data_IF_196107652470
#
_entry.id   IF_196107652470
#
_cell.length_a   1.000
_cell.length_b   1.000
_cell.length_c   1.000
_cell.angle_alpha   90.00
_cell.angle_beta   90.00
_cell.angle_gamma   90.00
#
_symmetry.space_group_name_H-M   'P 1'
#
loop_
_entity.id
_entity.type
_entity.pdbx_description
1 polymer ?
#
# COMPACT_ATOMS: atom_id res chain seq x y z
N UNK A 1 -7.23 -2.84 -18.37
CA UNK A 1 -7.38 -2.63 -16.86
C UNK A 1 -6.24 -2.51 -16.50
N UNK A 2 -5.77 -1.62 -15.92
CA UNK A 2 -4.25 -1.20 -15.58
C UNK A 2 -3.81 -2.65 -14.36
N UNK A 3 -3.11 -3.45 -14.63
CA UNK A 3 -2.75 -4.27 -13.74
C UNK A 3 -2.17 -3.33 -12.37
N UNK A 4 -2.51 -2.94 -11.46
CA UNK A 4 -1.62 -2.33 -10.58
C UNK A 4 -1.05 -3.13 -9.55
N UNK A 5 0.04 -3.59 -9.79
CA UNK A 5 0.85 -4.42 -9.10
C UNK A 5 1.56 -4.11 -8.01
N UNK A 6 1.20 -3.04 -7.12
CA UNK A 6 1.19 -3.09 -5.82
C UNK A 6 -0.43 -2.05 -5.34
N UNK A 7 -0.59 -2.28 -4.26
CA UNK A 7 -1.24 -1.98 -3.55
C UNK A 7 -1.30 -1.49 -2.41
N UNK A 8 -1.50 0.17 -2.02
CA UNK A 8 -0.63 0.80 -0.40
C UNK A 8 -1.84 1.09 0.07
N UNK A 9 -0.96 1.05 1.74
CA UNK A 9 -2.08 1.15 2.76
C UNK A 9 -0.85 1.89 4.20
N UNK A 10 -1.89 2.88 4.78
CA UNK A 10 -1.33 3.79 5.54
C UNK A 10 -0.87 2.93 6.90
N UNK A 11 0.03 2.56 7.74
CA UNK A 11 -0.02 2.50 8.88
C UNK A 11 -0.73 3.12 10.10
N UNK A 12 -1.15 4.04 9.92
CA UNK A 12 -1.59 4.96 10.92
C UNK A 12 -3.14 4.81 10.74
N UNK A 13 -3.51 4.03 10.02
CA UNK A 13 -4.96 3.66 9.24
C UNK A 13 -5.48 2.44 9.33
N UNK A 14 -4.31 1.61 8.94
CA UNK A 14 -4.27 -0.05 8.58
C UNK A 14 -3.55 -1.11 9.26
N UNK A 15 -3.79 -1.95 9.83
CA UNK A 15 -2.84 -3.20 10.21
C UNK A 15 -2.80 -4.76 9.46
N UNK A 16 -2.07 -5.24 9.60
CA UNK A 16 -2.27 -6.65 9.09
C UNK A 16 -2.13 -7.92 9.87
N UNK A 17 -2.99 -8.53 9.63
CA UNK A 17 -3.08 -9.95 10.37
C UNK A 17 -3.28 -10.99 9.69
N UNK A 18 -2.14 -11.93 10.28
CA UNK A 18 -2.02 -13.74 9.77
C UNK A 18 -2.63 -14.59 10.66
N UNK A 19 -3.78 -15.36 9.58
CA UNK A 19 -4.38 -16.61 10.26
C UNK A 19 -5.56 -16.26 11.13
N UNK A 20 -5.98 -14.56 11.03
CA UNK A 20 -7.11 -13.79 11.22
C UNK A 20 -8.28 -14.76 10.88
N UNK A 21 -9.66 -14.65 11.76
CA UNK A 21 -10.46 -15.27 10.83
C UNK A 21 -11.14 -13.67 10.91
N UNK A 22 -11.59 -13.20 9.52
CA UNK A 22 -11.96 -12.07 9.30
C UNK A 22 -13.50 -11.56 9.34
N UNK A 23 -14.29 -12.97 10.08
CA UNK A 23 -15.90 -12.57 10.03
C UNK A 23 -16.39 -12.42 8.65
N UNK A 24 -18.23 -13.16 8.96
CA UNK A 24 -18.67 -13.12 7.90
C UNK A 24 -18.59 -14.28 6.43
N UNK A 25 -17.96 -14.86 7.21
CA UNK A 25 -17.60 -16.47 6.25
C UNK A 25 -18.68 -17.17 5.93
N UNK A 26 -18.52 -18.11 4.81
CA UNK A 26 -19.86 -19.29 4.68
C UNK A 26 -19.05 -20.09 5.34
N UNK A 27 -18.08 -20.31 5.59
CA UNK A 27 -17.27 -21.43 6.71
C UNK A 27 -15.96 -21.20 7.73
N UNK A 28 -15.73 -22.23 8.07
CA UNK A 28 -14.05 -22.05 8.96
C UNK A 28 -13.04 -21.44 7.80
N UNK A 29 -13.41 -20.86 7.04
CA UNK A 29 -11.57 -20.13 6.08
C UNK A 29 -11.29 -19.06 6.80
N UNK A 30 -10.18 -19.51 6.69
CA UNK A 30 -9.01 -18.23 6.64
C UNK A 30 -8.48 -17.92 5.86
N UNK A 31 -8.37 -16.62 5.73
CA UNK A 31 -7.28 -16.17 4.48
C UNK A 31 -5.99 -16.10 4.66
N UNK A 32 -5.33 -16.28 4.05
CA UNK A 32 -3.85 -16.20 4.05
C UNK A 32 -3.44 -14.49 4.82
N UNK A 33 -3.91 -13.41 4.83
CA UNK A 33 -3.75 -12.73 5.55
C UNK A 33 -5.03 -11.46 5.84
N UNK A 34 -5.61 -10.58 6.59
CA UNK A 34 -6.38 -9.45 6.83
C UNK A 34 -6.03 -8.30 7.08
N UNK A 35 -5.69 -7.49 6.63
CA UNK A 35 -6.04 -6.13 6.08
C UNK A 35 -7.39 -5.23 7.14
N UNK A 36 -6.89 -4.94 7.76
CA UNK A 36 -8.16 -4.38 9.22
C UNK A 36 -7.76 -2.82 9.39
N UNK A 37 -8.56 -2.08 9.36
CA UNK A 37 -8.93 -0.71 9.74
C UNK A 37 -8.77 -0.88 11.31
N UNK A 38 -8.08 -0.11 11.88
CA UNK A 38 -7.89 0.42 13.35
C UNK A 38 -8.76 0.99 13.51
N UNK A 39 -10.48 1.89 12.35
CA UNK A 39 -11.09 2.26 13.29
C UNK A 39 -12.16 0.69 13.53
N UNK A 40 -11.64 -0.48 13.28
CA UNK A 40 -12.72 -1.89 13.19
C UNK A 40 -13.90 -2.04 12.17
N UNK A 41 -13.76 -1.04 11.57
CA UNK A 41 -15.21 -0.92 10.57
C UNK A 41 -15.03 -1.61 9.37
N UNK A 42 -13.97 -1.91 8.55
CA UNK A 42 -13.38 -2.61 7.25
C UNK A 42 -12.38 -3.51 7.93
N UNK A 43 -12.19 -4.78 6.88
CA UNK A 43 -11.94 -6.13 7.18
C UNK A 43 -11.44 -6.21 5.68
N UNK A 44 -10.32 -6.12 5.02
CA UNK A 44 -9.96 -6.65 3.42
C UNK A 44 -8.89 -8.28 3.83
N UNK A 45 -9.61 -9.85 3.73
CA UNK A 45 -9.14 -10.51 3.18
C UNK A 45 -8.00 -10.68 2.22
N UNK A 46 -7.18 -11.12 1.96
CA UNK A 46 -6.16 -10.90 1.61
C UNK A 46 -5.59 -12.39 1.15
N UNK A 47 -5.45 -13.10 -0.40
CA UNK A 47 -5.29 -14.15 -0.66
C UNK A 47 -3.62 -14.26 -1.04
N UNK A 48 -2.73 -14.92 -1.03
CA UNK A 48 -1.09 -15.19 -1.46
C UNK A 48 -1.48 -16.76 -2.39
N UNK A 49 -1.57 -16.36 -4.19
CA UNK A 49 -1.39 -16.85 -4.84
C UNK A 49 0.23 -17.01 -5.49
N UNK A 50 0.61 -18.16 -4.68
CA UNK A 50 2.25 -18.75 -5.29
C UNK A 50 1.82 -20.30 -5.86
N UNK A 51 3.27 -20.61 -6.64
CA UNK A 51 3.14 -22.30 -7.60
C UNK A 51 2.68 -21.80 -8.62
N UNK A 52 2.35 -23.33 -8.91
CA UNK A 52 1.60 -23.79 -10.54
C UNK A 52 0.47 -23.21 -10.63
N UNK A 53 -0.17 -22.71 -12.05
CA UNK A 53 -1.16 -21.97 -12.60
C UNK A 53 -2.26 -23.23 -11.54
N UNK A 54 -2.58 -24.63 -11.98
CA UNK A 54 -3.31 -24.64 -11.53
C UNK A 54 -3.83 -25.04 -9.97
N UNK A 55 -2.25 -24.47 -9.55
CA UNK A 55 -2.60 -24.54 -7.90
C UNK A 55 -3.14 -23.18 -7.36
N UNK A 56 -3.01 -22.11 -8.16
CA UNK A 56 -3.05 -20.43 -7.88
C UNK A 56 -4.83 -21.02 -8.31
N UNK A 57 -5.18 -21.51 -9.53
CA UNK A 57 -6.60 -21.52 -9.86
C UNK A 57 -7.57 -22.31 -9.06
N UNK A 58 -6.70 -23.12 -8.55
CA UNK A 58 -7.86 -23.58 -7.02
C UNK A 58 -8.16 -23.23 -6.11
N UNK A 59 -6.85 -22.14 -5.22
CA UNK A 59 -6.53 -21.60 -4.40
C UNK A 59 -7.75 -20.22 -4.50
N UNK A 60 -7.81 -20.45 -5.71
CA UNK A 60 -8.59 -18.58 -6.00
C UNK A 60 -9.94 -18.84 -6.04
N UNK A 61 -10.80 -19.99 -6.81
CA UNK A 61 -11.53 -20.22 -6.50
C UNK A 61 -12.28 -21.13 -5.29
N UNK A 62 -12.08 -21.19 -4.10
CA UNK A 62 -11.65 -21.87 -2.94
C UNK A 62 -11.80 -20.57 -2.37
N UNK A 63 -11.25 -19.12 -2.34
CA UNK A 63 -11.55 -17.95 -1.85
C UNK A 63 -12.77 -17.53 -2.17
N UNK A 64 -13.02 -17.20 -3.43
CA UNK A 64 -14.30 -17.09 -4.30
C UNK A 64 -15.39 -17.48 -3.57
N UNK A 65 -15.68 -18.66 -3.01
CA UNK A 65 -17.03 -19.85 -2.89
C UNK A 65 -16.95 -19.05 -1.47
N UNK A 66 -15.62 -19.41 -0.43
CA UNK A 66 -15.92 -19.17 1.02
C UNK A 66 -15.93 -17.65 1.84
N UNK A 67 -15.18 -16.65 0.81
CA UNK A 67 -15.40 -15.50 0.85
C UNK A 67 -16.17 -14.73 0.24
N UNK A 68 -17.52 -14.48 0.40
CA UNK A 68 -18.47 -13.71 -0.61
C UNK A 68 -18.42 -12.31 -0.57
N UNK A 69 -18.45 -11.77 -2.17
CA UNK A 69 -18.69 -10.39 -1.95
C UNK A 69 -19.14 -9.31 -1.42
N UNK A 70 -20.10 -10.00 -0.91
CA UNK A 70 -21.33 -9.09 -0.36
C UNK A 70 -20.70 -9.14 1.09
N UNK A 71 -19.94 -9.83 1.72
CA UNK A 71 -19.05 -9.48 2.97
C UNK A 71 -18.51 -9.04 3.38
N UNK A 72 -17.37 -8.15 2.44
CA UNK A 72 -16.58 -7.45 2.07
C UNK A 72 -16.32 -6.16 0.92
N UNK A 73 -15.85 -5.16 1.27
CA UNK A 73 -16.46 -3.71 0.07
C UNK A 73 -14.71 -3.92 -0.70
N UNK A 74 -13.76 -4.88 0.03
CA UNK A 74 -12.58 -5.21 -1.19
C UNK A 74 -11.94 -6.24 -0.54
N UNK A 75 -11.45 -6.92 -1.70
CA UNK A 75 -10.75 -8.11 -1.69
C UNK A 75 -9.57 -8.46 -2.72
N UNK A 76 -8.48 -9.00 -1.76
CA UNK A 76 -6.97 -9.01 -2.67
C UNK A 76 -6.53 -9.86 -2.68
N UNK A 77 -5.70 -10.34 -4.30
CA UNK A 77 -5.11 -11.42 -3.59
C UNK A 77 -3.44 -10.64 -4.69
N UNK A 78 -2.65 -11.44 -3.70
CA UNK A 78 -1.13 -11.32 -3.72
C UNK A 78 -0.48 -12.46 -4.84
N UNK A 79 0.09 -12.16 -6.15
CA UNK A 79 0.64 -13.70 -7.14
C UNK A 79 2.09 -13.54 -7.05
N UNK A 80 2.68 -14.39 -7.12
CA UNK A 80 3.97 -14.96 -7.49
C UNK A 80 4.25 -15.17 -9.26
N UNK A 81 5.04 -15.25 -9.79
CA UNK A 81 5.73 -15.39 -10.55
C UNK A 81 4.71 -15.04 -12.38
N UNK A 82 4.05 -15.80 -13.09
CA UNK A 82 3.26 -15.31 -13.70
C UNK A 82 1.65 -15.87 -13.53
N UNK A 83 0.79 -15.34 -14.29
CA UNK A 83 -0.33 -15.37 -13.78
C UNK A 83 -1.44 -15.66 -14.89
N UNK A 84 -1.81 -16.80 -15.19
CA UNK A 84 -3.12 -17.25 -16.53
C UNK A 84 -3.97 -16.18 -16.80
N UNK A 85 -4.61 -15.84 -17.84
CA UNK A 85 -5.63 -15.09 -18.41
C UNK A 85 -7.03 -15.38 -17.42
N UNK A 86 -7.19 -16.67 -17.47
CA UNK A 86 -8.21 -17.42 -16.59
C UNK A 86 -8.74 -16.96 -14.81
N UNK A 87 -7.23 -16.84 -14.66
CA UNK A 87 -7.44 -16.26 -13.11
C UNK A 87 -7.62 -14.57 -13.12
N UNK A 88 -7.18 -14.19 -14.06
CA UNK A 88 -7.24 -12.30 -14.14
C UNK A 88 -8.41 -12.27 -14.73
N UNK A 89 -9.67 -13.12 -15.39
CA UNK A 89 -10.67 -13.30 -15.82
C UNK A 89 -11.46 -13.44 -14.61
N UNK A 90 -11.31 -14.30 -13.61
CA UNK A 90 -11.90 -14.23 -12.54
C UNK A 90 -11.73 -13.70 -11.38
N UNK A 91 -11.25 -12.91 -10.70
CA UNK A 91 -10.71 -11.53 -10.35
C UNK A 91 -11.00 -10.79 -10.56
N UNK A 92 -11.32 -10.15 -12.27
CA UNK A 92 -11.99 -9.79 -12.63
C UNK A 92 -14.06 -9.47 -12.59
N UNK A 93 -14.06 -10.79 -12.85
CA UNK A 93 -15.41 -11.23 -12.69
C UNK A 93 -16.10 -10.81 -11.27
N UNK A 94 -15.07 -11.62 -10.05
CA UNK A 94 -15.68 -11.23 -8.90
C UNK A 94 -15.11 -9.82 -8.37
N UNK A 95 -14.82 -9.35 -9.11
CA UNK A 95 -14.39 -7.67 -8.48
C UNK A 95 -13.01 -8.18 -7.20
N UNK A 96 -12.49 -8.76 -7.39
CA UNK A 96 -10.81 -8.77 -6.97
C UNK A 96 -9.86 -8.11 -7.40
N UNK A 97 -8.92 -7.28 -6.63
CA UNK A 97 -7.61 -6.50 -7.03
C UNK A 97 -7.06 -7.25 -6.81
N UNK A 98 -6.47 -7.75 -8.11
CA UNK A 98 -4.78 -8.74 -8.18
C UNK A 98 -3.85 -8.09 -8.54
N UNK A 99 -2.86 -7.76 -7.38
CA UNK A 99 -1.40 -7.30 -7.42
C UNK A 99 0.00 -8.18 -6.92
N UNK A 100 0.88 -7.55 -7.32
CA UNK A 100 2.55 -8.59 -6.87
C UNK A 100 2.45 -8.18 -5.09
N UNK A 101 2.57 -7.18 -4.92
CA UNK A 101 2.48 -6.71 -3.80
C UNK A 101 1.61 -6.21 -2.78
N UNK A 102 1.72 -6.02 -1.70
CA UNK A 102 0.81 -4.75 -0.96
C UNK A 102 1.95 -4.32 -0.17
N UNK A 103 2.05 -3.20 -0.03
CA UNK A 103 3.01 -1.93 1.00
C UNK A 103 2.07 -1.37 1.69
N UNK A 104 2.81 -1.40 3.00
CA UNK A 104 2.17 -0.88 4.32
C UNK A 104 2.96 0.26 4.87
N UNK A 105 2.55 1.52 4.48
CA UNK A 105 3.86 3.00 4.68
C UNK A 105 4.06 2.90 6.25
N UNK A 106 5.03 2.61 7.28
CA UNK A 106 5.13 3.20 8.36
C UNK A 106 6.35 4.48 8.18
N UNK A 107 6.30 5.43 7.64
CA UNK A 107 6.27 6.52 7.25
C UNK A 107 8.12 6.38 6.84
N UNK A 108 9.11 6.16 7.65
CA UNK A 108 10.36 6.42 7.57
C UNK A 108 10.47 5.06 6.64
N UNK A 109 9.85 3.86 7.11
CA UNK A 109 10.09 2.89 6.37
C UNK A 109 8.69 2.37 5.82
N UNK A 110 8.76 0.92 4.86
CA UNK A 110 7.93 0.46 4.45
C UNK A 110 7.57 -1.02 4.77
N UNK A 111 6.91 -1.41 4.94
CA UNK A 111 6.61 -3.21 5.06
C UNK A 111 5.94 -3.42 3.58
N UNK A 112 6.80 -4.79 3.15
CA UNK A 112 5.89 -4.96 1.72
C UNK A 112 5.75 -6.23 2.00
N UNK A 113 4.26 -7.08 1.64
CA UNK A 113 3.74 -8.51 1.53
C UNK A 113 3.46 -9.09 0.05
N UNK A 114 4.34 -9.91 -0.02
CA UNK A 114 4.17 -10.44 -1.72
C UNK A 114 4.25 -12.19 -1.43
N UNK A 115 3.71 -12.76 -2.35
CA UNK A 115 3.68 -14.05 -2.75
C UNK A 115 5.04 -14.69 -2.97
N UNK A 116 5.75 -15.70 -2.03
CA UNK A 116 7.01 -16.01 -2.79
C UNK A 116 6.36 -17.38 -3.11
N UNK A 117 7.47 -18.20 -4.73
CA UNK A 117 7.63 -19.12 -4.77
C UNK A 117 8.30 -19.89 -3.97
N UNK A 118 8.30 -21.31 -3.51
CA UNK A 118 9.17 -22.12 -1.94
C UNK A 118 10.38 -22.08 -2.69
N UNK A 119 10.52 -21.60 -3.95
CA UNK A 119 12.65 -21.75 -4.13
C UNK A 119 13.32 -20.85 -3.92
N UNK A 120 12.82 -20.10 -2.74
CA UNK A 120 13.46 -18.68 -2.54
C UNK A 120 14.05 -18.36 -1.01
N UNK A 121 13.30 -19.70 0.15
CA UNK A 121 13.43 -19.41 1.56
C UNK A 121 14.47 -20.34 1.91
N UNK A 122 15.80 -19.84 2.03
CA UNK A 122 16.77 -20.95 3.30
C UNK A 122 16.11 -19.96 4.42
N UNK A 123 15.10 -20.23 5.18
CA UNK A 123 15.05 -19.88 6.83
C UNK A 123 13.49 -20.98 7.17
N UNK A 124 13.41 -21.35 8.38
CA UNK A 124 12.31 -21.83 8.91
C UNK A 124 11.08 -21.55 8.63
N UNK A 125 10.29 -22.49 7.72
CA UNK A 125 8.94 -22.31 6.59
C UNK A 125 7.83 -22.70 7.57
N UNK A 126 6.91 -21.44 7.76
CA UNK A 126 6.03 -20.88 7.81
C UNK A 126 5.38 -20.48 7.03
N UNK A 127 4.65 -20.74 5.91
CA UNK A 127 4.52 -20.95 4.43
C UNK A 127 3.60 -19.36 4.17
N UNK A 128 4.24 -18.13 5.24
CA UNK A 128 3.40 -16.74 5.36
C UNK A 128 3.94 -15.87 3.94
N UNK A 129 3.47 -15.30 3.21
CA UNK A 129 4.34 -13.97 2.47
C UNK A 129 5.37 -13.65 3.83
N UNK A 130 6.44 -12.93 2.63
CA UNK A 130 7.55 -12.68 3.21
C UNK A 130 7.40 -11.37 3.78
N UNK A 131 7.68 -11.02 5.03
CA UNK A 131 7.24 -9.54 4.97
C UNK A 131 8.99 -9.17 5.21
N UNK A 132 9.20 -8.08 4.35
CA UNK A 132 10.30 -7.11 4.28
C UNK A 132 10.22 -5.74 4.32
N UNK A 133 10.88 -5.11 5.69
CA UNK A 133 11.06 -4.35 6.06
C UNK A 133 12.29 -3.31 5.78
N UNK A 134 11.49 -2.56 4.47
CA UNK A 134 12.48 -1.98 3.58
C UNK A 134 12.58 -0.04 3.84
N UNK A 135 13.82 0.45 3.92
CA UNK A 135 13.56 1.76 3.89
C UNK A 135 12.96 2.64 2.61
N UNK A 136 11.95 3.56 3.04
CA UNK A 136 11.37 3.89 2.01
C UNK A 136 12.81 5.06 1.32
N UNK A 137 12.68 5.25 0.18
CA UNK A 137 13.02 5.80 -0.68
C UNK A 137 13.02 7.04 -0.34
N UNK A 138 13.84 8.52 -0.45
CA UNK A 138 13.84 9.74 0.18
C UNK A 138 13.13 10.20 -1.69
N UNK A 139 13.15 9.57 -2.74
CA UNK A 139 12.38 9.72 -3.62
C UNK A 139 11.15 9.80 -3.67
N UNK A 140 11.00 9.09 -3.54
CA UNK A 140 9.08 8.21 -3.15
C UNK A 140 8.24 9.05 -1.99
N UNK A 141 8.92 9.32 -1.04
CA UNK A 141 8.46 10.21 -0.09
C UNK A 141 8.24 11.79 -0.33
N UNK A 142 9.78 12.59 -1.28
CA UNK A 142 9.35 13.81 -1.56
C UNK A 142 8.21 14.13 -2.26
N UNK A 143 8.20 12.71 -3.97
CA UNK A 143 6.83 13.18 -4.64
C UNK A 143 5.83 13.11 -3.79
N UNK A 144 5.43 12.28 -2.87
CA UNK A 144 4.08 11.85 -2.16
C UNK A 144 3.89 13.06 -1.10
N UNK A 145 4.68 13.97 -0.70
CA UNK A 145 4.86 15.25 0.03
C UNK A 145 4.18 16.29 -1.01
N UNK A 146 5.50 16.33 -2.04
CA UNK A 146 4.74 17.21 -2.74
C UNK A 146 3.46 17.25 -3.30
N UNK A 147 2.95 16.15 -4.12
CA UNK A 147 1.64 15.91 -4.25
C UNK A 147 0.87 16.47 -3.24
N UNK A 148 1.03 16.16 -2.21
CA UNK A 148 0.20 16.26 -1.05
C UNK A 148 -0.11 18.09 -0.58
N UNK A 149 1.03 18.46 -0.77
CA UNK A 149 1.23 20.05 -0.84
C UNK A 149 0.18 20.91 -1.82
N UNK A 150 0.73 20.06 -3.10
CA UNK A 150 -0.51 20.66 -4.32
C UNK A 150 -1.66 20.97 -4.06
N UNK A 151 -2.00 19.42 -4.11
CA UNK A 151 -3.52 19.38 -4.02
C UNK A 151 -4.35 19.97 -3.00
N UNK A 152 -3.51 20.51 -1.88
CA UNK A 152 -4.18 21.34 -0.86
C UNK A 152 -3.96 22.64 -0.90
N UNK A 153 -3.53 23.39 -2.01
CA UNK A 153 -3.31 24.67 -2.26
C UNK A 153 -2.21 24.98 -1.26
N UNK A 154 -1.26 24.04 -0.88
CA UNK A 154 -0.33 25.03 0.64
C UNK A 154 -1.13 23.62 1.86
N UNK A 155 -0.03 23.42 2.83
CA UNK A 155 -0.39 22.52 3.83
C UNK A 155 0.43 23.01 5.12
N UNK A 156 0.14 22.95 6.05
CA UNK A 156 1.14 22.75 7.36
C UNK A 156 1.73 21.69 7.70
N UNK A 157 2.65 21.69 8.25
CA UNK A 157 3.77 20.38 8.80
C UNK A 157 2.77 19.32 9.18
N UNK A 158 1.66 19.37 10.64
CA UNK A 158 1.02 18.43 10.76
C UNK A 158 0.42 17.72 10.01
N UNK A 159 -0.17 18.52 9.36
CA UNK A 159 -0.96 17.97 8.25
C UNK A 159 -0.20 16.97 6.86
N UNK A 160 1.17 17.57 6.90
CA UNK A 160 2.33 16.42 6.24
C UNK A 160 2.73 15.70 6.85
N UNK A 161 2.83 15.58 8.02
CA UNK A 161 3.38 14.37 8.42
C UNK A 161 1.66 13.18 8.96
N UNK A 162 0.85 13.65 8.67
CA UNK A 162 0.29 12.38 8.83
C UNK A 162 -0.13 12.66 7.50
N UNK A 163 -0.07 12.91 6.45
CA UNK A 163 -0.75 12.39 5.05
C UNK A 163 0.32 11.28 4.87
N UNK A 164 2.18 12.29 4.75
CA UNK A 164 3.08 10.93 4.05
C UNK A 164 4.06 10.07 5.26
N UNK A 165 2.72 10.30 6.42
CA UNK A 165 3.12 9.31 7.21
C UNK A 165 5.02 9.45 7.80
N UNK A 166 4.78 10.87 8.09
CA UNK A 166 6.83 11.00 8.45
C UNK A 166 6.97 11.28 9.90
N UNK A 167 8.03 10.87 10.62
CA UNK A 167 8.51 11.80 11.73
C UNK A 167 8.49 13.14 11.22
N UNK A 168 8.40 14.14 12.87
CA UNK A 168 8.78 15.34 12.46
C UNK A 168 10.28 15.54 11.95
N UNK A 169 11.08 15.10 12.99
CA UNK A 169 12.52 15.34 12.27
C UNK A 169 12.82 15.25 11.03
N UNK A 170 12.34 14.00 10.37
CA UNK A 170 12.41 13.94 8.86
C UNK A 170 12.03 15.00 8.21
N UNK A 171 10.54 14.76 8.49
CA UNK A 171 9.59 15.54 7.67
C UNK A 171 9.58 17.53 7.34
N UNK A 172 10.68 17.64 8.55
CA UNK A 172 11.40 19.16 8.63
C UNK A 172 12.53 19.27 7.96
N UNK A 173 13.63 18.10 8.45
CA UNK A 173 14.63 18.14 7.33
C UNK A 173 14.45 17.99 5.83
N UNK A 174 13.22 17.50 5.73
CA UNK A 174 12.91 17.21 4.41
C UNK A 174 12.53 19.12 3.35
N UNK A 175 11.52 19.33 4.51
CA UNK A 175 10.61 20.48 4.04
C UNK A 175 12.12 21.59 4.02
N UNK A 176 12.83 21.76 4.82
CA UNK A 176 13.93 22.74 5.14
C UNK A 176 14.83 22.52 3.92
N UNK A 177 15.37 21.60 2.92
CA UNK A 177 16.19 21.17 1.87
C UNK A 177 15.27 21.29 0.84
N UNK A 178 14.12 21.42 0.87
CA UNK A 178 13.21 21.54 -0.77
C UNK A 178 12.41 23.36 -0.70
N UNK A 179 12.66 23.90 0.51
CA UNK A 179 12.44 25.34 0.43
C UNK A 179 14.11 25.80 0.07
N UNK A 180 15.02 25.43 0.44
CA UNK A 180 16.78 26.05 0.25
C UNK A 180 16.86 25.65 -1.41
N UNK A 181 15.64 24.80 -1.79
CA UNK A 181 16.02 24.74 -3.36
C UNK A 181 14.99 25.47 -4.59
N UNK A 182 14.11 26.35 -3.11
CA UNK A 182 13.25 27.04 -4.12
C UNK A 182 11.97 25.89 -4.44
N UNK A 183 12.30 24.81 -3.85
CA UNK A 183 11.09 23.94 -4.63
C UNK A 183 9.40 24.35 -3.65
N UNK A 184 9.55 24.61 -2.57
CA UNK A 184 8.14 25.28 -1.79
C UNK A 184 8.96 26.39 -0.86
N UNK A 185 7.51 27.18 -0.67
CA UNK A 185 7.85 28.59 -0.46
C UNK A 185 7.28 28.18 1.06
N UNK A 186 7.58 28.95 2.11
CA UNK A 186 6.63 28.91 3.52
C UNK A 186 6.03 30.46 3.44
N UNK A 187 4.59 30.59 3.65
CA UNK A 187 3.87 31.35 3.61
C UNK A 187 3.02 31.65 5.33
N UNK A 188 3.19 32.61 5.90
CA UNK A 188 2.42 32.81 7.17
C UNK A 188 1.33 32.83 7.24
N UNK A 189 0.59 32.41 7.96
CA UNK A 189 -0.72 32.42 8.08
C UNK A 189 -1.54 32.69 9.55
N UNK A 190 -2.65 33.19 9.66
CA UNK A 190 -3.03 33.68 11.08
C UNK A 190 -2.99 32.35 12.44
N UNK A 191 -2.62 31.21 12.39
CA UNK A 191 -2.35 30.22 12.97
C UNK A 191 -1.33 29.31 12.72
N UNK A 192 0.01 30.18 12.12
CA UNK A 192 1.34 29.19 11.62
C UNK A 192 1.79 29.26 10.00
N UNK A 193 2.80 28.49 9.92
CA UNK A 193 3.45 28.31 8.66
C UNK A 193 2.55 27.06 7.88
N UNK A 194 2.29 27.67 6.65
CA UNK A 194 2.06 26.66 5.31
C UNK A 194 3.13 26.90 4.47
N UNK A 195 3.41 25.60 4.23
CA UNK A 195 3.71 24.97 2.79
C UNK A 195 3.10 24.98 1.67
N UNK A 196 3.87 26.01 0.54
CA UNK A 196 3.01 25.91 -0.62
C UNK A 196 4.10 25.38 -1.87
N UNK A 197 3.81 24.53 -3.07
CA UNK A 197 4.31 23.95 -4.04
C UNK A 197 5.07 25.51 -4.98
N UNK A 198 5.85 25.77 -5.16
CA UNK A 198 6.40 26.75 -6.53
C UNK A 198 6.01 26.27 -7.89
N UNK A 199 6.06 27.01 -8.89
CA UNK A 199 6.40 26.87 -10.07
C UNK A 199 7.68 25.81 -10.02
N UNK A 200 8.75 26.34 -9.74
CA UNK A 200 10.11 25.49 -9.54
C UNK A 200 9.49 24.03 -9.57
N UNK A 201 9.18 23.85 -7.94
CA UNK A 201 8.37 22.32 -7.57
C UNK A 201 7.82 21.87 -8.43
N UNK A 202 6.64 22.18 -9.21
CA UNK A 202 5.92 22.22 -9.91
C UNK A 202 6.69 21.44 -10.81
N UNK A 203 7.47 21.94 -11.22
CA UNK A 203 8.35 21.12 -12.69
C UNK A 203 8.91 20.01 -11.99
N UNK A 204 9.90 20.35 -11.18
CA UNK A 204 10.07 19.07 -10.29
C UNK A 204 9.77 18.09 -9.74
N UNK A 205 8.21 18.55 -9.62
CA UNK A 205 7.55 17.06 -9.20
C UNK A 205 6.85 16.18 -10.67
N UNK A 206 6.88 17.04 -11.66
CA UNK A 206 6.24 16.77 -12.99
C UNK A 206 7.62 15.74 -13.64
N UNK A 207 8.70 16.00 -12.97
CA UNK A 207 10.28 15.17 -13.89
C UNK A 207 10.16 13.88 -12.73
N UNK A 208 10.07 13.98 -11.39
CA UNK A 208 9.60 13.24 -10.09
C UNK A 208 8.49 11.65 -10.92
N UNK A 209 7.87 12.29 -11.18
CA UNK A 209 6.76 11.40 -12.32
C UNK A 209 7.08 10.62 -13.32
N UNK A 210 8.23 11.34 -14.25
CA UNK A 210 8.64 10.95 -15.12
C UNK A 210 10.21 9.70 -15.30
N UNK A 211 10.14 9.19 -14.09
CA UNK A 211 10.91 8.07 -13.60
C UNK A 211 10.37 6.87 -12.92
#
# INVERSE_FOLDING_TARGET
>A
MSDNLTVFFDSSEWEESFNEYPGKLSKDYIPDIVIKSKSGEERIPVLLLSGESNKKLKKLQEFIDYVPGSSFNRRICIYSGNITPEIRIMCSKYNITLCRKIVINHGSFYKTIEATDIKKSSGPSDGHGIDKIQRREKIFIIREMLEAIKLSDGMNITKIIYKCNLNYQYAIKLLEDLAGRGVIQLIDYKGGIKYKITATGIKYLNDLKSI
#
